data_IF_068536071014
#
_entry.id   IF_068536071014
#
_cell.length_a   1.000
_cell.length_b   1.000
_cell.length_c   1.000
_cell.angle_alpha   90.00
_cell.angle_beta   90.00
_cell.angle_gamma   90.00
#
_symmetry.space_group_name_H-M   'P 1'
#
loop_
_entity.id
_entity.type
_entity.pdbx_description
1 polymer ?
#
# COMPACT_ATOMS: atom_id res chain seq x y z
N UNK A 1 -16.91 25.01 5.94
CA UNK A 1 -17.33 23.14 5.46
C UNK A 1 -15.85 22.32 5.65
N UNK A 2 -16.02 21.95 6.78
CA UNK A 2 -14.67 21.26 6.56
C UNK A 2 -14.85 19.60 6.31
N UNK A 3 -15.02 19.58 4.60
CA UNK A 3 -15.19 17.71 4.74
C UNK A 3 -13.76 17.20 4.70
N UNK A 4 -13.52 17.23 6.03
CA UNK A 4 -12.50 16.24 6.76
C UNK A 4 -12.31 14.27 6.77
N UNK A 5 -13.26 14.34 5.15
CA UNK A 5 -12.92 12.61 5.10
C UNK A 5 -12.33 12.03 4.94
N UNK A 6 -11.63 11.69 6.32
CA UNK A 6 -10.37 10.91 6.88
C UNK A 6 -10.97 9.54 5.72
N UNK A 7 -10.37 9.40 3.91
CA UNK A 7 -10.28 8.42 3.36
C UNK A 7 -9.88 6.93 4.22
N UNK A 8 -10.87 5.92 4.44
CA UNK A 8 -9.92 4.77 5.03
C UNK A 8 -9.61 3.69 4.01
N UNK A 9 -8.22 3.57 4.18
CA UNK A 9 -7.66 2.31 3.18
C UNK A 9 -7.05 1.02 3.82
N UNK A 10 -7.64 0.44 2.89
CA UNK A 10 -6.73 -1.13 3.09
C UNK A 10 -5.46 -1.44 2.99
N UNK A 11 -4.03 -1.44 3.87
CA UNK A 11 -3.04 -1.80 3.87
C UNK A 11 -2.98 -3.24 2.59
N UNK A 12 -1.93 -2.73 1.95
CA UNK A 12 -2.15 -3.77 1.13
C UNK A 12 -0.91 -5.20 1.46
N UNK A 13 -0.18 -4.63 2.02
CA UNK A 13 0.50 -5.64 3.15
C UNK A 13 -0.23 -6.76 3.79
N UNK A 14 -0.65 -5.78 5.36
CA UNK A 14 -1.13 -6.30 6.56
C UNK A 14 -2.17 -6.23 6.55
N UNK A 15 -3.15 -5.41 5.45
CA UNK A 15 -4.41 -5.70 5.51
C UNK A 15 -5.41 -4.78 6.68
N UNK A 16 -5.07 -4.01 7.51
CA UNK A 16 -5.35 -2.78 8.30
C UNK A 16 -5.45 -1.54 7.87
N UNK A 17 -7.05 -2.00 7.86
CA UNK A 17 -7.55 -0.15 8.03
C UNK A 17 -6.97 0.67 8.49
N UNK A 18 -6.82 1.95 7.55
CA UNK A 18 -5.99 2.64 7.95
C UNK A 18 -6.02 4.00 7.13
N UNK A 19 -5.95 5.64 8.19
CA UNK A 19 -6.30 6.86 7.38
C UNK A 19 -5.52 6.92 6.05
N UNK A 20 -5.97 7.12 4.97
CA UNK A 20 -5.31 7.44 3.81
C UNK A 20 -4.42 8.67 3.65
N UNK A 21 -4.68 9.70 4.63
CA UNK A 21 -3.48 10.64 4.78
C UNK A 21 -2.46 10.71 5.17
N UNK A 22 -1.72 9.55 6.17
CA UNK A 22 -0.84 8.56 6.26
C UNK A 22 -0.41 7.68 5.49
N UNK A 23 -1.02 7.63 4.23
CA UNK A 23 -0.66 6.10 3.25
C UNK A 23 0.55 6.42 2.72
N UNK A 24 1.25 5.57 2.27
CA UNK A 24 2.28 5.07 1.49
C UNK A 24 1.97 4.73 0.19
N UNK A 25 1.75 4.91 -0.86
CA UNK A 25 1.63 4.45 -2.26
C UNK A 25 2.61 3.68 -3.12
N UNK A 26 2.72 2.50 -3.20
CA UNK A 26 3.62 1.64 -3.94
C UNK A 26 3.36 0.92 -4.52
N UNK A 27 4.67 0.88 -5.74
CA UNK A 27 4.04 -0.23 -6.98
C UNK A 27 4.75 -1.51 -6.70
N UNK A 28 3.52 -2.30 -6.37
CA UNK A 28 3.74 -3.83 -6.34
C UNK A 28 4.02 -4.66 -7.50
N UNK A 29 4.47 -5.79 -8.25
CA UNK A 29 4.45 -6.19 -9.18
C UNK A 29 3.91 -7.55 -8.66
N UNK A 30 2.37 -8.01 -9.28
CA UNK A 30 1.99 -9.17 -9.02
C UNK A 30 1.27 -9.86 -10.30
N UNK A 31 1.80 -11.29 -9.79
CA UNK A 31 1.45 -12.32 -10.93
C UNK A 31 0.42 -13.00 -11.29
N UNK A 32 -0.43 -12.31 -12.00
CA UNK A 32 -1.77 -12.87 -12.15
C UNK A 32 -1.26 -13.98 -13.01
N UNK A 33 -2.10 -15.48 -12.38
CA UNK A 33 -1.91 -16.95 -12.41
C UNK A 33 -3.60 -16.96 -13.24
N UNK A 34 -3.22 -17.40 -14.08
CA UNK A 34 -2.99 -18.78 -15.41
C UNK A 34 -1.82 -18.13 -16.27
N UNK A 35 -1.84 -16.79 -16.46
CA UNK A 35 -1.66 -16.10 -17.90
C UNK A 35 0.02 -15.88 -17.55
N UNK A 36 0.57 -15.83 -16.46
CA UNK A 36 2.01 -15.60 -16.12
C UNK A 36 2.02 -13.56 -16.11
N UNK A 37 0.97 -13.33 -16.70
CA UNK A 37 1.19 -12.04 -16.57
C UNK A 37 1.42 -10.80 -15.22
N UNK A 38 2.84 -10.36 -15.24
CA UNK A 38 3.05 -9.40 -14.43
C UNK A 38 2.43 -7.98 -14.84
N UNK A 39 1.45 -7.80 -13.38
CA UNK A 39 0.75 -6.33 -13.66
C UNK A 39 1.55 -5.62 -12.24
N UNK A 40 2.01 -4.35 -12.99
CA UNK A 40 1.95 -3.47 -12.14
C UNK A 40 0.96 -2.56 -10.99
N UNK A 41 0.57 -2.90 -10.22
CA UNK A 41 -0.22 -2.55 -9.35
C UNK A 41 -0.06 -1.67 -7.85
N UNK A 42 -0.71 -0.78 -8.14
CA UNK A 42 -0.77 0.40 -6.93
C UNK A 42 -0.86 0.32 -5.47
N UNK A 43 -0.21 -0.11 -4.61
CA UNK A 43 -0.90 0.08 -3.14
C UNK A 43 -0.82 0.92 -2.06
N UNK A 44 -1.28 1.18 -1.48
CA UNK A 44 -1.33 1.40 0.54
C UNK A 44 -1.36 0.74 1.12
N UNK A 45 0.31 1.45 1.64
CA UNK A 45 0.89 0.95 3.13
C UNK A 45 0.86 1.94 3.91
N UNK A 46 0.11 1.07 5.09
CA UNK A 46 0.40 2.14 6.51
C UNK A 46 1.67 2.07 6.79
N UNK A 47 1.74 3.11 7.58
CA UNK A 47 2.91 3.89 8.07
C UNK A 47 3.91 2.68 8.96
N UNK A 48 3.23 1.72 9.29
CA UNK A 48 4.20 0.83 9.90
C UNK A 48 4.95 -0.39 8.76
N UNK A 49 4.10 -0.49 7.90
CA UNK A 49 4.42 -0.96 6.47
C UNK A 49 5.55 -0.64 5.71
N UNK A 50 5.27 0.52 5.64
CA UNK A 50 5.65 1.80 4.94
C UNK A 50 7.25 1.92 5.69
N UNK A 51 7.42 1.82 6.88
CA UNK A 51 8.81 2.10 6.99
C UNK A 51 9.62 0.94 7.43
N UNK A 52 8.91 -0.19 7.54
CA UNK A 52 9.45 -1.63 7.05
C UNK A 52 9.64 -1.81 5.92
N UNK A 53 9.10 -1.40 4.65
CA UNK A 53 9.89 -1.29 3.49
C UNK A 53 11.21 -0.65 3.08
N UNK A 54 11.12 0.31 3.70
CA UNK A 54 12.11 1.80 3.66
C UNK A 54 13.43 1.13 4.65
N UNK A 55 13.56 0.26 5.40
CA UNK A 55 14.26 -0.27 5.93
C UNK A 55 14.93 -1.61 5.54
N UNK A 56 14.09 -2.29 4.63
CA UNK A 56 14.58 -3.23 4.53
C UNK A 56 15.43 -2.90 2.94
N UNK A 57 15.15 -1.96 2.22
CA UNK A 57 15.86 -1.24 0.99
C UNK A 57 17.41 -1.32 1.35
N UNK A 58 17.80 -0.55 2.70
CA UNK A 58 18.78 -0.04 2.83
C UNK A 58 19.98 -1.28 3.67
N UNK A 59 19.87 -2.44 3.28
CA UNK A 59 20.27 -3.75 3.66
C UNK A 59 20.87 -4.35 2.34
#
# INVERSE_FOLDING_TARGET
MEQNSSEEVKCGACGILFDKINSKEVEVLRIKRPENEQIIQLIYLCPHCAEHLEKSKKN
#
